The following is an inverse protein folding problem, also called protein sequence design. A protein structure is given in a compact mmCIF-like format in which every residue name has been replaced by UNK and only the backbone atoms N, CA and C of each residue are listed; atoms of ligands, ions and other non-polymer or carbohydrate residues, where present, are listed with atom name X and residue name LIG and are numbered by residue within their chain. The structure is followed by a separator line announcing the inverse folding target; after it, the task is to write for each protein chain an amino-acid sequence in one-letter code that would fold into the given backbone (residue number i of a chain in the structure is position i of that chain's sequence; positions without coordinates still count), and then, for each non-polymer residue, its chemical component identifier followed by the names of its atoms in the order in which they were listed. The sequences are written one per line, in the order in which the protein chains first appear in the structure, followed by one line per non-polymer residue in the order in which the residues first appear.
data_IF_152843787924
#
_entry.id   IF_152843787924
#
_cell.length_a   1.000
_cell.length_b   1.000
_cell.length_c   1.000
_cell.angle_alpha   90.00
_cell.angle_beta   90.00
_cell.angle_gamma   90.00
#
_symmetry.space_group_name_H-M   'P 1'
#
loop_
_entity.id
_entity.type
_entity.pdbx_description
1 polymer ?
#
# COMPACT_ATOMS: atom_id res chain seq x y z
N UNK A 1 20.87 -1.51 3.53
CA UNK A 1 21.19 -0.31 3.91
C UNK A 1 22.13 0.42 2.67
N UNK A 2 21.69 1.29 1.20
CA UNK A 2 21.84 1.38 0.23
C UNK A 2 22.66 2.68 0.66
N UNK A 3 23.70 3.09 0.17
CA UNK A 3 24.73 4.08 0.40
C UNK A 3 25.04 5.16 -0.74
N UNK A 4 24.95 5.75 -1.14
CA UNK A 4 25.06 6.91 -1.79
C UNK A 4 25.72 7.92 -1.81
N UNK A 5 26.50 8.51 -2.68
CA UNK A 5 27.30 9.92 -2.94
C UNK A 5 27.01 10.85 -3.96
N UNK A 6 27.09 12.05 -3.66
CA UNK A 6 26.76 13.04 -4.53
C UNK A 6 28.03 12.83 -6.41
N UNK A 7 27.51 12.83 -7.64
CA UNK A 7 28.26 12.78 -8.11
C UNK A 7 29.53 14.42 -8.65
N UNK A 8 29.92 14.39 -7.44
CA UNK A 8 30.82 15.55 -7.31
C UNK A 8 32.37 15.48 -7.00
N UNK A 9 33.03 14.86 -7.59
CA UNK A 9 34.78 14.51 -7.05
C UNK A 9 35.07 13.28 -8.22
N UNK A 10 36.18 12.87 -7.95
CA UNK A 10 36.65 11.29 -8.27
C UNK A 10 35.66 10.08 -7.82
N UNK A 11 35.44 9.29 -8.92
CA UNK A 11 34.54 8.31 -8.54
C UNK A 11 34.91 7.53 -7.46
N UNK A 12 36.41 7.06 -7.88
CA UNK A 12 36.84 5.84 -6.69
C UNK A 12 36.86 6.37 -5.47
N UNK A 13 36.95 7.62 -5.38
CA UNK A 13 36.57 8.35 -3.86
C UNK A 13 34.93 8.16 -3.43
N UNK A 14 34.12 8.33 -4.21
CA UNK A 14 32.57 8.43 -4.52
C UNK A 14 32.52 6.80 -3.56
N UNK A 15 32.98 5.98 -4.24
CA UNK A 15 32.54 4.28 -3.87
C UNK A 15 32.62 4.43 -2.66
N UNK A 16 34.27 4.97 -1.80
CA UNK A 16 34.75 4.59 -0.76
C UNK A 16 33.33 5.06 0.12
N UNK A 17 33.24 6.89 0.14
CA UNK A 17 32.06 7.67 0.77
C UNK A 17 30.87 7.14 0.78
N UNK A 18 30.09 6.35 -0.27
CA UNK A 18 29.35 5.50 -0.52
C UNK A 18 28.59 3.85 0.64
N UNK A 19 30.11 3.27 0.59
CA UNK A 19 29.97 2.24 1.11
C UNK A 19 30.48 2.44 2.61
N UNK A 20 31.05 3.61 3.19
CA UNK A 20 31.59 3.98 5.01
C UNK A 20 29.86 4.94 4.98
N UNK A 21 28.91 5.39 4.35
CA UNK A 21 27.81 5.80 4.62
C UNK A 21 26.67 4.52 4.49
N UNK A 22 26.64 3.41 3.73
CA UNK A 22 25.97 2.76 3.72
C UNK A 22 26.11 1.41 5.55
N UNK A 23 27.58 1.62 5.79
CA UNK A 23 27.90 0.89 6.92
C UNK A 23 27.51 1.62 8.52
N UNK A 24 27.48 3.10 8.34
CA UNK A 24 27.35 4.05 9.08
C UNK A 24 25.94 3.77 9.85
N UNK A 25 25.15 3.94 8.39
CA UNK A 25 23.67 3.70 8.05
C UNK A 25 23.40 2.54 8.82
N UNK A 26 23.70 1.51 8.70
CA UNK A 26 23.60 0.18 8.98
C UNK A 26 23.72 0.08 10.49
N UNK A 27 24.89 0.81 11.12
CA UNK A 27 24.78 0.11 12.18
C UNK A 27 24.11 1.46 13.22
N UNK A 28 23.67 2.35 12.84
CA UNK A 28 22.28 3.88 13.39
C UNK A 28 21.13 3.02 13.95
N UNK A 29 20.43 2.24 12.67
CA UNK A 29 19.78 0.81 12.75
C UNK A 29 19.69 -0.34 13.22
N UNK A 30 20.63 -0.85 12.69
CA UNK A 30 21.28 -2.41 13.01
C UNK A 30 20.30 -2.57 14.95
N UNK A 31 20.68 -2.61 15.80
CA UNK A 31 19.90 -2.27 17.07
C UNK A 31 19.03 -2.46 17.08
N UNK A 32 18.00 -1.52 16.83
CA UNK A 32 16.64 -1.21 16.67
C UNK A 32 15.81 -2.31 15.89
N UNK A 33 16.39 -2.84 14.56
CA UNK A 33 15.95 -3.87 14.23
C UNK A 33 16.27 -4.91 14.34
N UNK A 34 17.37 -5.07 15.11
CA UNK A 34 17.78 -6.63 15.62
C UNK A 34 16.31 -6.97 16.66
N UNK A 35 15.83 -5.89 17.10
CA UNK A 35 14.97 -6.39 18.35
C UNK A 35 13.31 -7.15 18.04
N UNK A 36 13.39 -6.77 16.35
CA UNK A 36 12.60 -7.17 15.53
C UNK A 36 12.90 -8.39 14.87
N UNK A 37 13.80 -8.86 15.17
CA UNK A 37 14.49 -10.37 13.56
C UNK A 37 15.05 -9.78 12.49
N UNK A 38 14.72 -8.37 12.49
CA UNK A 38 15.42 -8.24 11.15
C UNK A 38 16.98 -7.64 10.87
N UNK A 39 17.70 -8.53 9.39
CA UNK A 39 18.94 -8.68 9.01
C UNK A 39 19.19 -7.42 8.01
N UNK A 40 20.42 -6.62 8.32
CA UNK A 40 20.64 -5.27 8.10
C UNK A 40 22.19 -5.90 6.53
N UNK A 41 22.02 -6.01 5.50
CA UNK A 41 22.88 -5.75 4.75
C UNK A 41 23.35 -4.45 4.23
N UNK A 42 24.38 -3.96 3.96
CA UNK A 42 25.06 -2.45 3.64
C UNK A 42 25.93 -2.64 2.16
N UNK A 43 25.23 -1.76 1.76
CA UNK A 43 26.02 -1.77 0.15
C UNK A 43 26.03 -0.44 -0.72
N UNK A 44 27.52 -0.11 -0.69
CA UNK A 44 27.88 1.16 -1.20
C UNK A 44 27.27 1.33 -2.86
N UNK A 45 26.94 2.10 -3.49
CA UNK A 45 26.13 2.41 -5.10
C UNK A 45 26.73 3.58 -5.41
N UNK A 46 28.19 3.81 -5.32
CA UNK A 46 28.53 5.11 -5.69
C UNK A 46 27.82 6.27 -5.71
N UNK A 47 28.25 7.01 -6.88
CA UNK A 47 27.72 8.27 -7.17
C UNK A 47 26.11 8.34 -7.54
N UNK A 48 25.14 9.00 -7.20
CA UNK A 48 23.87 8.56 -7.52
C UNK A 48 23.15 9.59 -8.46
N UNK A 49 23.70 9.07 -9.77
CA UNK A 49 22.73 9.47 -11.03
C UNK A 49 21.38 9.42 -10.90
N UNK A 50 20.67 8.24 -10.61
CA UNK A 50 18.95 7.99 -11.00
C UNK A 50 18.87 9.52 -9.82
N UNK A 51 19.30 9.50 -8.39
CA UNK A 51 18.57 10.43 -7.83
C UNK A 51 19.09 11.38 -7.71
N UNK A 52 19.95 12.02 -9.05
CA UNK A 52 20.41 13.38 -9.34
C UNK A 52 19.24 13.83 -10.16
N UNK A 53 19.39 12.99 -11.31
CA UNK A 53 18.10 12.99 -12.12
C UNK A 53 16.86 13.30 -11.67
N UNK A 54 16.17 12.30 -10.84
CA UNK A 54 15.11 12.86 -10.14
C UNK A 54 14.81 13.89 -9.76
N UNK A 55 15.88 14.37 -9.14
CA UNK A 55 15.60 15.26 -8.02
C UNK A 55 15.88 16.99 -9.09
N UNK A 56 16.64 16.89 -10.14
CA UNK A 56 16.58 17.76 -11.21
C UNK A 56 15.41 17.97 -12.03
N UNK A 57 14.44 16.89 -12.08
CA UNK A 57 13.18 16.49 -12.84
C UNK A 57 11.82 17.15 -11.87
N UNK A 58 12.36 17.16 -10.65
CA UNK A 58 10.95 17.68 -10.21
C UNK A 58 11.45 19.05 -9.10
N UNK A 59 12.64 19.74 -9.71
CA UNK A 59 12.98 21.04 -9.56
C UNK A 59 12.90 22.34 -10.25
N UNK A 60 12.91 23.57 -9.75
CA UNK A 60 12.48 24.43 -10.21
C UNK A 60 14.23 25.51 -11.48
N UNK A 61 15.04 24.24 -11.08
CA UNK A 61 16.18 25.05 -11.11
C UNK A 61 15.82 25.34 -13.24
N UNK A 62 16.45 26.62 -13.60
CA UNK A 62 16.65 27.22 -14.71
C UNK A 62 17.20 26.11 -15.91
N UNK A 63 16.63 25.69 -16.81
CA UNK A 63 17.52 25.18 -17.87
C UNK A 63 17.59 23.94 -17.41
N UNK A 64 17.11 22.80 -16.61
CA UNK A 64 16.69 21.62 -16.11
C UNK A 64 16.41 20.33 -17.33
N UNK A 65 15.96 21.19 -18.41
CA UNK A 65 15.55 19.45 -19.50
C UNK A 65 17.09 20.01 -20.43
N UNK A 66 18.06 20.90 -20.38
CA UNK A 66 19.22 20.92 -20.62
C UNK A 66 20.42 20.12 -20.01
N UNK A 67 20.30 19.77 -18.82
CA UNK A 67 21.03 19.35 -17.57
C UNK A 67 20.70 17.36 -17.65
N UNK A 68 19.11 17.32 -18.17
CA UNK A 68 18.39 16.35 -18.04
C UNK A 68 18.73 15.58 -19.60
N UNK A 69 19.56 16.38 -20.64
CA UNK A 69 19.72 15.95 -22.08
C UNK A 69 21.14 15.63 -21.74
N UNK A 70 22.24 16.34 -21.08
CA UNK A 70 23.49 15.93 -20.85
C UNK A 70 23.57 15.07 -20.18
N UNK A 71 22.98 14.66 -19.31
CA UNK A 71 22.49 12.92 -18.65
C UNK A 71 22.42 12.08 -19.79
N UNK A 72 21.63 11.72 -20.37
CA UNK A 72 21.18 11.31 -21.88
C UNK A 72 22.15 11.15 -23.06
N UNK A 73 22.95 11.63 -22.80
CA UNK A 73 23.85 11.95 -23.91
C UNK A 73 25.42 11.56 -23.88
N UNK A 74 25.65 11.22 -22.43
CA UNK A 74 26.73 11.31 -21.89
C UNK A 74 26.90 9.69 -20.71
N UNK A 75 27.51 8.27 -20.95
CA UNK A 75 27.53 7.21 -20.59
C UNK A 75 28.57 7.57 -19.02
N UNK A 76 29.44 7.47 -19.24
CA UNK A 76 30.63 7.91 -18.41
C UNK A 76 30.14 9.56 -17.15
N UNK A 77 30.42 8.58 -16.32
CA UNK A 77 30.54 9.48 -15.07
C UNK A 77 31.22 10.98 -15.11
N UNK A 78 32.82 10.95 -15.41
CA UNK A 78 33.39 12.02 -15.14
C UNK A 78 32.89 12.72 -16.83
N UNK A 79 32.63 12.53 -17.95
CA UNK A 79 32.05 13.37 -18.28
C UNK A 79 30.71 14.11 -18.07
N UNK A 80 29.45 13.25 -17.99
CA UNK A 80 28.87 13.76 -17.32
C UNK A 80 28.84 15.13 -16.04
N UNK A 81 29.88 14.94 -15.25
CA UNK A 81 30.09 15.82 -14.04
C UNK A 81 30.66 16.62 -15.09
N UNK A 82 31.82 16.55 -15.77
CA UNK A 82 32.60 17.58 -16.58
C UNK A 82 31.90 18.92 -17.28
N UNK A 83 30.51 18.55 -17.67
CA UNK A 83 29.37 18.79 -18.89
C UNK A 83 28.56 19.97 -17.84
N UNK A 84 27.69 19.19 -16.62
CA UNK A 84 27.32 19.80 -15.85
C UNK A 84 28.00 20.80 -15.08
N UNK A 85 29.13 20.40 -14.51
CA UNK A 85 30.39 21.68 -14.27
C UNK A 85 30.71 22.52 -15.15
N UNK A 86 30.57 22.32 -16.01
CA UNK A 86 30.79 23.96 -17.39
C UNK A 86 29.06 24.46 -17.55
N UNK A 87 28.16 24.25 -16.86
CA UNK A 87 26.85 24.79 -16.89
C UNK A 87 27.08 25.55 -15.90
N UNK A 88 27.97 26.81 -15.88
CA UNK A 88 28.07 27.67 -15.16
C UNK A 88 27.05 28.43 -14.17
N UNK A 89 26.07 28.70 -14.97
CA UNK A 89 24.37 29.20 -14.59
C UNK A 89 24.14 28.65 -13.53
N UNK A 90 23.92 27.01 -13.86
CA UNK A 90 22.94 26.09 -12.80
C UNK A 90 23.48 25.56 -12.34
N UNK A 91 25.40 25.35 -11.85
CA UNK A 91 25.98 24.55 -11.22
C UNK A 91 25.94 24.72 -9.90
N UNK A 92 25.45 26.04 -9.65
CA UNK A 92 25.61 26.94 -7.88
C UNK A 92 24.61 26.53 -7.71
N UNK A 93 23.39 26.09 -8.11
CA UNK A 93 21.56 26.21 -7.57
C UNK A 93 21.91 24.02 -7.50
N UNK A 94 22.85 23.56 -8.09
CA UNK A 94 23.04 22.35 -8.25
C UNK A 94 23.22 21.63 -7.05
N UNK A 95 24.78 22.70 -6.96
CA UNK A 95 25.50 22.61 -5.99
C UNK A 95 24.72 22.95 -4.14
N UNK A 96 24.17 23.56 -4.17
CA UNK A 96 23.41 24.00 -3.09
C UNK A 96 22.32 23.00 -2.60
N UNK A 97 21.55 22.92 -3.97
CA UNK A 97 19.74 22.19 -3.65
C UNK A 97 20.10 20.79 -4.13
N UNK A 98 20.69 20.52 -4.67
CA UNK A 98 20.57 18.71 -5.09
C UNK A 98 21.83 18.11 -4.75
N UNK A 99 23.11 18.39 -4.81
CA UNK A 99 24.26 17.65 -4.49
C UNK A 99 24.37 16.84 -2.77
N UNK A 100 23.92 18.46 -2.20
CA UNK A 100 24.04 17.63 -0.96
C UNK A 100 22.82 16.40 -0.42
N UNK A 101 21.94 16.57 -1.02
CA UNK A 101 20.66 15.55 -0.60
C UNK A 101 20.89 14.45 -0.95
N UNK A 102 21.95 14.03 -2.25
CA UNK A 102 22.64 12.67 -2.76
C UNK A 102 23.08 11.81 -2.36
N UNK A 103 24.14 12.85 -1.15
CA UNK A 103 25.21 12.30 0.31
C UNK A 103 24.02 11.79 0.94
N UNK A 104 23.77 10.76 1.18
CA UNK A 104 22.71 9.57 1.86
C UNK A 104 23.02 8.28 1.87
N UNK A 105 22.41 7.52 3.20
CA UNK A 105 22.06 5.99 3.30
C UNK A 105 20.56 5.71 3.21
N UNK A 106 19.71 5.06 2.71
CA UNK A 106 18.68 4.84 2.51
C UNK A 106 18.43 3.10 2.89
N UNK A 107 18.00 2.72 3.57
CA UNK A 107 17.09 2.50 4.21
C UNK A 107 15.88 1.75 2.66
N UNK A 108 16.36 0.41 2.73
CA UNK A 108 15.40 -0.18 1.24
C UNK A 108 14.81 -1.71 1.98
N UNK A 109 13.67 -1.88 2.63
CA UNK A 109 13.12 -3.33 2.51
C UNK A 109 12.63 -3.63 1.71
N UNK A 110 13.06 -4.93 0.99
CA UNK A 110 12.33 -6.09 0.21
C UNK A 110 11.70 -7.11 1.05
N UNK A 111 10.58 -6.80 1.21
CA UNK A 111 8.89 -8.13 1.49
C UNK A 111 9.15 -9.04 0.48
N UNK A 112 9.32 -10.14 0.42
CA UNK A 112 8.56 -10.93 -0.26
C UNK A 112 7.38 -11.39 0.76
N UNK A 113 6.53 -11.06 -0.01
CA UNK A 113 5.14 -11.58 0.74
C UNK A 113 4.70 -12.92 0.17
N UNK A 114 5.33 -14.01 0.59
CA UNK A 114 4.88 -15.52 0.10
C UNK A 114 3.46 -15.79 0.71
N UNK A 115 2.23 -15.33 0.13
CA UNK A 115 1.09 -16.10 0.59
C UNK A 115 0.61 -17.01 -0.03
N UNK A 116 0.06 -17.75 0.47
CA UNK A 116 -0.75 -19.16 -0.34
C UNK A 116 -1.54 -18.51 -1.72
N UNK A 117 -1.33 -19.31 -2.92
CA UNK A 117 -2.02 -19.19 -4.16
C UNK A 117 -3.45 -19.15 -4.14
N UNK A 118 -4.42 -18.57 -5.04
CA UNK A 118 -5.87 -19.01 -5.36
C UNK A 118 -5.97 -20.33 -4.60
N UNK A 119 -5.36 -21.28 -5.79
CA UNK A 119 -5.75 -22.78 -5.79
C UNK A 119 -5.17 -23.10 -4.48
N UNK A 120 -4.08 -23.18 -3.58
CA UNK A 120 -4.03 -23.53 -2.01
C UNK A 120 -5.08 -23.09 -1.14
N UNK A 121 -5.32 -21.64 -1.19
CA UNK A 121 -6.14 -21.32 -0.30
C UNK A 121 -7.54 -21.86 -0.48
N UNK A 122 -8.38 -22.14 -1.84
CA UNK A 122 -10.14 -23.05 -2.49
C UNK A 122 -9.35 -24.31 -1.90
N UNK A 123 -8.44 -24.89 -1.65
CA UNK A 123 -8.21 -26.33 -1.47
C UNK A 123 -8.14 -26.13 -0.10
N UNK A 124 -7.73 -25.33 0.99
CA UNK A 124 -7.73 -25.07 2.23
C UNK A 124 -9.32 -25.15 2.69
N UNK A 125 -10.02 -24.34 2.21
CA UNK A 125 -11.61 -24.29 2.52
C UNK A 125 -12.30 -25.62 2.05
N UNK A 126 -12.17 -26.04 0.85
CA UNK A 126 -12.41 -27.23 0.49
C UNK A 126 -12.83 -28.55 1.53
N UNK A 127 -11.10 -28.52 2.34
CA UNK A 127 -11.07 -29.34 3.31
C UNK A 127 -10.97 -28.67 4.78
N UNK A 128 -12.23 -27.46 4.95
CA UNK A 128 -12.25 -27.32 6.14
C UNK A 128 -11.30 -26.62 6.74
N UNK A 129 -10.05 -26.49 6.46
CA UNK A 129 -8.94 -26.01 7.24
C UNK A 129 -8.66 -24.58 7.13
N UNK A 130 -9.44 -23.76 7.70
CA UNK A 130 -9.57 -22.12 7.48
C UNK A 130 -8.60 -21.70 8.79
N UNK A 131 -8.26 -22.36 9.59
CA UNK A 131 -7.24 -21.81 10.50
C UNK A 131 -5.56 -21.95 10.22
N UNK A 132 -5.33 -22.92 9.31
CA UNK A 132 -4.19 -22.60 8.13
C UNK A 132 -4.03 -21.46 7.57
N UNK A 133 -5.42 -20.59 7.23
CA UNK A 133 -5.25 -19.25 6.56
C UNK A 133 -5.39 -18.08 7.72
N UNK A 134 -4.50 -16.56 7.15
CA UNK A 134 -4.71 -15.50 7.77
C UNK A 134 -5.82 -14.82 7.61
N UNK A 135 -6.06 -13.75 8.12
CA UNK A 135 -7.00 -12.95 7.63
C UNK A 135 -7.01 -12.09 6.55
N UNK A 136 -6.23 -11.89 5.61
CA UNK A 136 -6.39 -11.65 4.44
C UNK A 136 -6.80 -12.71 3.44
N UNK A 137 -6.07 -13.53 3.63
CA UNK A 137 -6.23 -14.90 2.78
C UNK A 137 -7.52 -15.32 2.96
N UNK A 138 -8.21 -15.29 4.00
CA UNK A 138 -9.89 -15.20 4.71
C UNK A 138 -10.72 -14.46 3.55
N UNK A 139 -10.34 -13.33 3.41
CA UNK A 139 -11.24 -12.18 2.98
C UNK A 139 -10.78 -12.27 1.41
N UNK A 140 -9.74 -12.85 1.22
CA UNK A 140 -9.04 -13.03 -0.12
C UNK A 140 -10.06 -14.24 -1.14
N UNK A 141 -9.62 -14.94 -0.20
CA UNK A 141 -10.66 -16.67 -0.65
C UNK A 141 -11.93 -16.21 -0.50
N UNK A 142 -12.63 -15.70 0.24
CA UNK A 142 -13.55 -15.52 0.44
C UNK A 142 -14.49 -14.67 -1.25
N UNK A 143 -13.54 -13.96 -1.98
CA UNK A 143 -13.95 -13.24 -3.13
C UNK A 143 -14.14 -14.27 -4.26
N UNK A 144 -13.07 -15.50 -4.05
CA UNK A 144 -13.08 -16.94 -5.06
C UNK A 144 -14.31 -17.14 -4.74
N UNK A 145 -15.31 -17.53 -4.13
CA UNK A 145 -16.03 -18.19 -3.51
C UNK A 145 -17.63 -18.17 -4.15
N UNK A 146 -18.33 -18.87 -5.14
CA UNK A 146 -19.30 -18.22 -5.74
C UNK A 146 -20.75 -18.94 -4.90
N UNK A 147 -20.61 -19.92 -4.18
CA UNK A 147 -21.73 -20.47 -3.06
C UNK A 147 -21.60 -19.07 -1.87
N UNK A 148 -22.76 -18.45 -1.61
CA UNK A 148 -23.08 -17.89 -0.18
C UNK A 148 -22.54 -18.64 0.94
N UNK A 149 -23.37 -19.79 0.78
CA UNK A 149 -23.05 -20.02 2.30
C UNK A 149 -22.02 -20.52 2.37
N UNK A 150 -21.39 -21.32 1.12
CA UNK A 150 -19.79 -21.55 1.91
C UNK A 150 -19.15 -20.33 2.19
N UNK A 151 -18.87 -18.96 1.04
CA UNK A 151 -18.38 -17.72 1.82
C UNK A 151 -19.00 -17.23 2.63
N UNK A 152 -20.03 -17.30 3.05
CA UNK A 152 -20.41 -17.01 5.16
C UNK A 152 -20.14 -17.57 5.23
N UNK A 153 -19.57 -19.41 5.47
CA UNK A 153 -18.99 -19.93 6.61
C UNK A 153 -17.73 -19.51 6.95
N UNK A 154 -16.83 -18.73 5.88
CA UNK A 154 -15.39 -18.47 5.76
C UNK A 154 -15.41 -17.19 6.49
N UNK A 155 -16.07 -16.31 6.17
CA UNK A 155 -16.07 -15.06 6.17
C UNK A 155 -16.56 -14.82 7.85
N UNK A 156 -17.73 -15.77 8.12
CA UNK A 156 -18.12 -16.07 9.67
C UNK A 156 -16.85 -16.41 10.60
N UNK A 157 -15.65 -17.39 10.71
CA UNK A 157 -14.55 -18.01 10.47
C UNK A 157 -14.12 -16.33 10.52
N UNK A 158 -12.97 -15.95 9.65
CA UNK A 158 -12.55 -14.81 9.84
C UNK A 158 -13.07 -13.73 11.11
N UNK A 159 -14.35 -13.67 10.84
CA UNK A 159 -14.51 -12.04 11.52
C UNK A 159 -14.47 -12.38 13.01
N UNK A 160 -14.50 -13.94 13.17
CA UNK A 160 -14.71 -14.02 14.81
C UNK A 160 -13.32 -14.66 15.24
N UNK A 161 -12.39 -14.78 14.32
CA UNK A 161 -11.12 -15.09 14.87
C UNK A 161 -10.30 -13.88 14.68
N UNK A 162 -10.75 -12.84 13.98
CA UNK A 162 -9.30 -11.20 13.73
C UNK A 162 -10.22 -10.40 14.60
N UNK A 163 -11.85 -10.49 14.64
CA UNK A 163 -12.67 -9.15 14.82
C UNK A 163 -12.33 -8.19 14.00
N UNK A 164 -12.36 -8.19 12.82
CA UNK A 164 -12.14 -7.65 11.86
C UNK A 164 -13.29 -6.92 10.91
N UNK A 165 -13.82 -5.75 11.18
CA UNK A 165 -14.85 -4.69 10.14
C UNK A 165 -15.00 -5.58 9.10
N UNK A 166 -14.01 -5.34 8.43
CA UNK A 166 -14.25 -5.84 7.05
C UNK A 166 -15.06 -7.23 6.62
N UNK A 167 -14.70 -8.02 7.49
CA UNK A 167 -14.83 -9.67 7.87
C UNK A 167 -16.58 -9.45 7.73
N UNK A 168 -17.16 -8.44 8.46
CA UNK A 168 -18.19 -8.64 9.35
C UNK A 168 -19.22 -8.02 8.39
N UNK A 169 -18.63 -7.00 7.47
CA UNK A 169 -19.06 -6.26 6.90
C UNK A 169 -19.46 -7.15 5.64
N UNK A 170 -18.22 -8.33 4.73
CA UNK A 170 -18.62 -8.70 3.59
C UNK A 170 -19.79 -10.25 4.25
N UNK A 171 -19.38 -10.72 5.05
CA UNK A 171 -20.57 -11.49 6.00
C UNK A 171 -22.03 -11.21 5.87
N UNK A 172 -22.60 -9.59 6.04
CA UNK A 172 -23.20 -9.50 6.20
C UNK A 172 -23.99 -9.35 4.50
N UNK A 173 -23.07 -8.79 3.82
CA UNK A 173 -23.32 -8.69 2.32
C UNK A 173 -23.72 -10.19 1.56
N UNK A 174 -22.64 -11.79 2.39
CA UNK A 174 -23.10 -12.41 1.91
C UNK A 174 -24.73 -12.92 2.35
N UNK A 175 -24.97 -12.70 3.73
CA UNK A 175 -26.18 -13.16 3.98
C UNK A 175 -27.35 -12.21 3.45
N UNK A 176 -27.38 -10.73 2.98
CA UNK A 176 -28.22 -10.23 2.28
C UNK A 176 -28.70 -11.72 0.51
N UNK A 177 -27.39 -11.60 0.38
CA UNK A 177 -27.43 -12.63 -1.61
C UNK A 177 -28.50 -13.65 -0.84
N UNK A 178 -28.39 -14.29 0.35
CA UNK A 178 -28.88 -15.60 0.97
C UNK A 178 -30.54 -14.94 1.03
N UNK A 179 -30.56 -13.61 1.08
CA UNK A 179 -32.04 -13.50 1.96
C UNK A 179 -32.08 -13.45 3.30
N UNK A 180 -30.93 -13.50 3.85
CA UNK A 180 -31.43 -13.46 5.62
C UNK A 180 -30.97 -12.30 6.03
N UNK A 181 -31.72 -11.35 6.24
CA UNK A 181 -32.10 -10.04 6.02
C UNK A 181 -31.84 -9.76 7.64
N UNK A 182 -32.28 -10.55 8.46
CA UNK A 182 -31.51 -10.61 10.46
C UNK A 182 -30.07 -11.30 10.59
N UNK A 183 -29.18 -12.14 9.65
CA UNK A 183 -28.59 -11.96 10.22
C UNK A 183 -27.88 -11.17 9.39
N UNK A 184 -28.13 -10.77 8.06
CA UNK A 184 -27.06 -9.45 7.71
C UNK A 184 -26.83 -8.45 8.91
N UNK A 185 -28.07 -8.20 9.16
CA UNK A 185 -28.04 -7.33 9.71
C UNK A 185 -27.37 -7.19 11.69
N UNK A 186 -27.39 -8.23 11.69
CA UNK A 186 -26.23 -8.49 13.25
C UNK A 186 -24.87 -8.78 12.71
N UNK A 187 -24.47 -9.02 11.88
CA UNK A 187 -23.26 -8.94 11.26
C UNK A 187 -22.89 -7.73 10.91
N UNK A 188 -23.71 -6.54 10.20
CA UNK A 188 -23.01 -5.67 10.04
C UNK A 188 -23.22 -4.43 11.05
N UNK A 189 -24.02 -4.53 11.97
CA UNK A 189 -23.86 -4.17 13.42
C UNK A 189 -22.68 -4.38 14.15
N UNK A 190 -21.69 -5.55 14.10
CA UNK A 190 -20.65 -5.86 14.64
C UNK A 190 -19.96 -5.14 13.65
N UNK A 191 -19.73 -5.04 12.37
CA UNK A 191 -19.29 -4.18 11.94
C UNK A 191 -19.03 -2.62 12.31
N UNK A 192 -20.27 -2.39 12.44
CA UNK A 192 -20.34 -0.83 12.97
C UNK A 192 -19.61 -0.62 14.43
N UNK A 193 -19.50 -1.78 15.14
CA UNK A 193 -19.27 -1.35 16.37
C UNK A 193 -17.69 -1.76 16.64
N UNK A 194 -17.21 -2.42 15.19
CA UNK A 194 -15.56 -2.64 15.37
C UNK A 194 -14.97 -1.08 14.73
N UNK A 195 -15.82 -0.43 14.55
CA UNK A 195 -15.62 1.04 13.68
C UNK A 195 -14.96 0.95 12.38
N UNK A 196 -16.15 0.09 12.21
CA UNK A 196 -16.11 0.29 10.33
C UNK A 196 -16.91 1.53 9.98
N UNK A 197 -16.74 2.16 8.81
CA UNK A 197 -17.47 3.31 8.36
C UNK A 197 -17.24 3.42 7.36
N UNK A 198 -17.22 2.25 6.87
CA UNK A 198 -17.58 2.91 4.66
C UNK A 198 -19.00 2.89 3.91
N UNK A 199 -18.35 3.49 2.41
CA UNK A 199 -19.74 3.20 2.01
C UNK A 199 -20.43 2.29 1.88
N UNK A 200 -19.38 1.23 1.51
CA UNK A 200 -19.83 -0.12 1.18
C UNK A 200 -20.81 -0.73 2.35
N UNK A 201 -20.59 -0.79 3.54
CA UNK A 201 -21.02 -0.75 4.77
C UNK A 201 -22.25 0.10 5.19
N UNK A 202 -22.23 0.55 4.70
CA UNK A 202 -23.67 1.79 5.23
C UNK A 202 -24.46 1.51 3.90
N UNK A 203 -23.86 1.36 2.22
CA UNK A 203 -25.00 0.35 1.34
C UNK A 203 -25.31 -0.70 1.70
N UNK A 204 -24.83 -1.82 2.74
CA UNK A 204 -25.50 -3.17 3.13
C UNK A 204 -26.24 -2.91 4.19
N UNK A 205 -26.22 -1.64 4.88
CA UNK A 205 -27.11 -1.50 6.00
C UNK A 205 -28.19 -1.16 5.74
N UNK A 206 -28.18 -0.54 4.82
CA UNK A 206 -29.73 0.55 3.92
C UNK A 206 -30.06 -0.66 3.46
N UNK A 207 -29.60 -1.52 2.69
CA UNK A 207 -30.32 -2.29 2.09
C UNK A 207 -30.67 -3.77 2.88
N UNK A 208 -30.43 -3.96 4.13
CA UNK A 208 -30.39 -4.96 5.06
C UNK A 208 -31.54 -4.43 5.60
N UNK A 209 -31.55 -3.12 6.13
CA UNK A 209 -32.71 -2.72 7.04
C UNK A 209 -34.01 -2.57 6.02
N UNK A 210 -33.76 -2.71 5.22
CA UNK A 210 -35.30 -2.02 3.78
C UNK A 210 -35.88 -3.91 3.67
N UNK A 211 -34.61 -4.54 3.66
CA UNK A 211 -35.10 -6.13 3.22
C UNK A 211 -35.85 -6.55 4.66
N UNK A 212 -35.33 -6.10 6.27
CA UNK A 212 -35.84 -6.16 7.13
C UNK A 212 -37.42 -5.60 7.06
N UNK A 213 -37.76 -4.85 6.69
CA UNK A 213 -39.16 -3.57 6.18
C UNK A 213 -38.95 -2.60 7.18
N UNK A 214 -37.50 -2.08 7.53
CA UNK A 214 -37.14 -1.18 8.57
C UNK A 214 -36.70 0.50 7.60
N UNK A 215 -38.11 0.74 7.22
CA UNK A 215 -37.50 1.48 6.13
C UNK A 215 -36.91 2.86 6.96
N UNK A 216 -37.15 3.30 7.91
CA UNK A 216 -36.79 4.48 8.40
C UNK A 216 -34.96 4.26 8.71
N UNK A 217 -34.73 3.42 8.91
CA UNK A 217 -33.55 3.12 9.23
C UNK A 217 -32.45 2.81 7.88
N UNK A 218 -33.19 2.11 7.00
CA UNK A 218 -33.03 2.50 5.98
C UNK A 218 -32.22 3.44 5.25
N UNK A 219 -33.21 4.48 5.48
CA UNK A 219 -32.59 5.84 4.91
C UNK A 219 -31.68 6.90 5.78
N UNK A 220 -31.72 6.20 7.37
CA UNK A 220 -30.48 6.60 8.12
C UNK A 220 -28.75 6.32 6.90
N UNK A 221 -29.23 5.23 6.45
CA UNK A 221 -28.00 4.50 6.45
C UNK A 221 -27.74 4.58 4.43
N UNK A 222 -28.68 5.52 4.05
CA UNK A 222 -28.67 5.50 2.98
C UNK A 222 -27.95 6.71 2.49
N UNK A 223 -27.97 7.46 3.41
CA UNK A 223 -27.42 9.76 3.52
C UNK A 223 -25.92 8.94 2.76
N UNK A 224 -25.35 8.22 3.65
CA UNK A 224 -23.62 7.75 3.15
C UNK A 224 -23.30 6.33 2.29
N UNK A 225 -24.19 5.94 1.89
CA UNK A 225 -24.37 4.90 0.62
C UNK A 225 -24.17 5.16 -0.78
N UNK A 226 -23.88 4.42 -1.74
CA UNK A 226 -23.71 4.53 -2.66
C UNK A 226 -24.49 4.92 -3.77
N UNK A 227 -24.91 5.61 -4.92
CA UNK A 227 -25.95 5.96 -5.88
C UNK A 227 -26.96 5.00 -5.85
N UNK A 228 -26.52 4.11 -6.08
CA UNK A 228 -27.49 2.59 -6.33
C UNK A 228 -28.41 2.52 -5.69
N UNK A 229 -27.84 2.16 -3.97
CA UNK A 229 -28.37 1.82 -3.01
C UNK A 229 -29.65 2.94 -2.88
N UNK A 230 -29.18 4.45 -2.75
CA UNK A 230 -29.33 5.36 -2.35
C UNK A 230 -31.02 5.46 -3.64
N UNK A 231 -30.94 5.30 -4.81
CA UNK A 231 -32.19 5.43 -5.86
C UNK A 231 -32.99 4.17 -5.28
N UNK A 232 -32.46 3.14 -4.71
CA UNK A 232 -33.35 1.44 -4.28
C UNK A 232 -34.28 1.95 -3.09
N UNK A 233 -33.66 2.85 -2.48
CA UNK A 233 -34.18 3.03 -0.83
C UNK A 233 -35.38 4.61 -1.41
N UNK A 234 -34.67 5.03 -2.22
CA UNK A 234 -36.10 6.24 -2.44
C UNK A 234 -37.10 5.96 -3.07
N UNK A 235 -36.91 4.90 -4.08
CA UNK A 235 -38.06 3.90 -4.99
C UNK A 235 -38.99 3.44 -4.34
N UNK A 236 -38.41 2.75 -2.85
CA UNK A 236 -39.36 1.57 -2.00
C UNK A 236 -40.04 2.60 -1.36
N UNK A 237 -39.81 3.97 -1.41
CA UNK A 237 -40.86 5.28 -0.62
C UNK A 237 -41.87 5.89 -1.13
N UNK A 238 -41.77 5.70 -2.58
CA UNK A 238 -42.97 5.98 -3.59
C UNK A 238 -44.14 5.12 -3.58
N UNK A 239 -44.09 4.02 -2.95
CA UNK A 239 -44.93 3.05 -2.86
C UNK A 239 -45.90 2.93 -1.57
#
# INVERSE_FOLDING_TARGET
MNGYASPDGPEKFNDKLASARSETGRKAVEKILAEYGFNIDAAGYGEDWEGFKEMVEKSNIQDKDLILQVLSMYDSSAERENQIKNMSSVYGELKEDVLPKLRRAQLVNNMEITGKSDAEMQALVNSGKLDELNNEELLHVATLIEDNAVKAKVLEYAAKKYDDSRAYTNLGAAYLQMGDADKALAALTQAVKLGGNTQELNSNLALANLAAGNVDEAKKYAAAADAQTKSLIAAAQGQ
#
